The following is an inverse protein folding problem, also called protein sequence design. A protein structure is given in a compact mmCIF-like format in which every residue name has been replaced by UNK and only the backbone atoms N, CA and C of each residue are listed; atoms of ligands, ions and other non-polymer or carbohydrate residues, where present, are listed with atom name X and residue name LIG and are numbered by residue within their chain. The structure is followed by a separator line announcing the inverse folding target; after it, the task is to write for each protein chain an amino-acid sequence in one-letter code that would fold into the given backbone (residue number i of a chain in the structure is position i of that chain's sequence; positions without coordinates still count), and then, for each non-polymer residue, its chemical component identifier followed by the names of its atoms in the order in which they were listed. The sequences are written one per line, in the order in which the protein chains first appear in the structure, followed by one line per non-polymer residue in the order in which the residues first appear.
data_IF_359939140277
#
_entry.id   IF_359939140277
#
_cell.length_a   1.000
_cell.length_b   1.000
_cell.length_c   1.000
_cell.angle_alpha   90.00
_cell.angle_beta   90.00
_cell.angle_gamma   90.00
#
_symmetry.space_group_name_H-M   'P 1'
#
loop_
_entity.id
_entity.type
_entity.pdbx_description
1 polymer ?
#
# COMPACT_ATOMS: atom_id res chain seq x y z
N UNK A 1 -3.46 -11.92 28.75
CA UNK A 1 -4.12 -11.12 28.34
C UNK A 1 -3.15 -10.88 26.95
N UNK A 2 -2.68 -11.66 25.72
CA UNK A 2 -2.08 -11.63 24.68
C UNK A 2 -2.33 -9.83 23.83
N UNK A 3 -1.76 -9.07 23.30
CA UNK A 3 -2.32 -8.09 22.69
C UNK A 3 -3.84 -8.57 21.39
N UNK A 4 -3.71 -9.58 20.84
CA UNK A 4 -4.47 -10.20 19.77
C UNK A 4 -5.52 -10.39 20.49
N UNK A 5 -5.78 -10.66 21.87
CA UNK A 5 -7.43 -11.17 22.79
C UNK A 5 -8.15 -9.82 22.58
N UNK A 6 -7.66 -8.56 22.23
CA UNK A 6 -8.21 -7.47 22.14
C UNK A 6 -8.84 -7.57 21.06
N UNK A 7 -8.47 -7.97 20.02
CA UNK A 7 -9.09 -8.07 18.57
C UNK A 7 -9.57 -9.36 17.85
N UNK A 8 -9.91 -10.30 18.95
CA UNK A 8 -10.46 -11.49 18.24
C UNK A 8 -12.07 -11.53 18.55
N UNK A 9 -12.60 -10.35 18.79
CA UNK A 9 -13.82 -9.68 18.85
C UNK A 9 -14.51 -9.93 17.29
N UNK A 10 -15.78 -9.77 17.25
CA UNK A 10 -16.36 -9.43 15.83
C UNK A 10 -16.02 -8.06 15.44
N UNK A 11 -15.40 -7.94 14.24
CA UNK A 11 -14.47 -6.69 13.36
C UNK A 11 -13.44 -6.31 14.12
N UNK A 12 -13.01 -6.77 14.75
CA UNK A 12 -11.54 -6.66 15.80
C UNK A 12 -10.44 -6.56 14.92
N UNK A 13 -10.49 -8.17 13.76
CA UNK A 13 -9.44 -8.31 12.52
C UNK A 13 -9.57 -7.11 11.81
N UNK A 14 -10.84 -5.96 11.31
CA UNK A 14 -10.68 -4.92 10.41
C UNK A 14 -9.99 -3.75 10.88
N UNK A 15 -9.92 -3.75 12.23
CA UNK A 15 -9.79 -2.78 13.15
C UNK A 15 -8.38 -2.57 13.34
N UNK A 16 -7.82 -4.39 13.91
CA UNK A 16 -6.02 -4.75 13.27
C UNK A 16 -5.67 -3.54 12.06
N UNK A 17 -6.14 -4.85 10.90
CA UNK A 17 -5.82 -3.92 9.68
C UNK A 17 -5.38 -2.97 9.42
N UNK A 18 -7.09 -2.12 9.46
CA UNK A 18 -6.30 -0.19 9.66
C UNK A 18 -5.33 0.38 10.22
N UNK A 19 -5.33 -0.24 11.82
CA UNK A 19 -4.20 0.63 12.88
C UNK A 19 -3.22 -0.25 11.71
N UNK A 20 -2.48 -0.96 11.24
CA UNK A 20 -1.68 -1.55 10.33
C UNK A 20 -1.36 -0.41 9.18
N UNK A 21 -2.15 -0.19 8.91
CA UNK A 21 -2.58 0.82 7.26
C UNK A 21 -2.31 2.05 7.77
N UNK A 22 -2.36 2.51 9.04
CA UNK A 22 -2.52 3.92 9.21
C UNK A 22 -1.44 4.36 9.72
N UNK A 23 -0.65 3.40 10.56
CA UNK A 23 0.20 3.52 11.78
C UNK A 23 1.76 3.60 10.74
N UNK A 24 2.81 4.57 11.06
CA UNK A 24 4.23 4.75 10.77
C UNK A 24 4.91 2.80 10.53
N UNK A 25 5.73 3.12 9.69
CA UNK A 25 6.45 2.05 9.23
C UNK A 25 7.03 0.87 10.66
N UNK A 26 8.08 1.80 10.91
CA UNK A 26 8.79 1.34 12.43
C UNK A 26 7.57 0.41 13.36
N UNK A 27 6.34 1.13 13.76
CA UNK A 27 5.23 0.81 14.63
C UNK A 27 4.74 -0.49 13.68
N UNK A 28 4.32 -0.42 12.77
CA UNK A 28 3.78 -1.31 11.66
C UNK A 28 4.57 -2.47 11.79
N UNK A 29 5.96 -2.37 12.12
CA UNK A 29 6.79 -3.62 11.83
C UNK A 29 6.83 -4.33 13.05
N UNK A 30 6.55 -3.25 14.16
CA UNK A 30 7.02 -3.93 15.44
C UNK A 30 5.76 -4.89 16.07
N UNK A 31 4.54 -4.42 15.48
CA UNK A 31 2.66 -4.71 15.95
C UNK A 31 3.03 -6.12 15.05
N UNK A 32 3.64 -5.83 13.63
CA UNK A 32 3.44 -7.50 12.80
C UNK A 32 4.20 -8.68 13.90
N UNK A 33 5.56 -8.19 13.89
CA UNK A 33 6.42 -8.87 14.80
C UNK A 33 5.86 -9.47 15.94
N UNK A 34 5.18 -8.83 16.60
CA UNK A 34 4.45 -9.10 17.89
C UNK A 34 3.23 -10.02 17.54
N UNK A 35 2.33 -9.92 16.86
CA UNK A 35 1.22 -11.11 16.18
C UNK A 35 2.04 -12.12 15.61
N UNK A 36 2.98 -11.96 14.82
CA UNK A 36 3.91 -13.31 14.17
C UNK A 36 3.95 -14.20 15.30
N UNK A 37 4.94 -13.63 16.54
CA UNK A 37 5.27 -14.65 17.98
C UNK A 37 3.97 -14.74 18.85
N UNK A 38 2.47 -14.36 18.79
CA UNK A 38 1.53 -14.70 19.17
C UNK A 38 0.80 -15.53 18.33
N UNK A 39 0.36 -15.63 17.07
CA UNK A 39 -0.38 -15.99 16.57
C UNK A 39 0.36 -16.08 14.89
N UNK A 40 1.01 -16.93 14.26
CA UNK A 40 1.52 -16.87 12.69
C UNK A 40 0.47 -17.19 11.74
N UNK A 41 -0.84 -17.72 12.11
CA UNK A 41 -1.52 -17.59 11.02
C UNK A 41 -2.33 -16.29 11.03
N UNK A 42 -2.51 -15.91 11.96
CA UNK A 42 -2.96 -14.35 11.92
C UNK A 42 -2.06 -13.14 11.07
N UNK A 43 -0.81 -13.31 11.44
CA UNK A 43 -0.03 -12.21 10.72
C UNK A 43 -0.04 -12.73 9.35
N UNK A 44 0.34 -13.65 8.79
CA UNK A 44 0.21 -14.30 7.13
C UNK A 44 -1.18 -13.91 6.67
N UNK A 45 -2.73 -13.68 7.65
CA UNK A 45 -3.65 -13.36 6.69
C UNK A 45 -3.78 -11.76 6.83
N UNK A 46 -3.27 -11.03 8.06
CA UNK A 46 -3.12 -9.94 8.05
C UNK A 46 -2.18 -9.17 6.44
N UNK A 47 -0.93 -9.77 6.20
CA UNK A 47 -0.01 -9.53 5.52
C UNK A 47 -0.53 -9.24 4.16
N UNK A 48 -1.99 -10.35 4.11
CA UNK A 48 -2.20 -11.06 3.12
C UNK A 48 -3.58 -9.83 2.69
N UNK A 49 -3.94 -9.07 3.56
CA UNK A 49 -5.26 -7.97 3.33
C UNK A 49 -4.48 -6.88 3.41
N UNK A 50 -3.34 -6.54 4.01
CA UNK A 50 -2.67 -4.93 3.68
C UNK A 50 -3.16 -4.80 2.56
N UNK A 51 -3.15 -3.41 2.56
CA UNK A 51 -3.47 -2.33 1.58
C UNK A 51 -2.23 -1.81 1.68
N UNK A 52 -1.01 -2.16 0.98
CA UNK A 52 0.05 -1.71 -0.01
C UNK A 52 0.41 -1.19 -1.13
N UNK A 53 0.99 -0.08 -1.31
CA UNK A 53 1.24 0.51 -3.01
C UNK A 53 1.28 -0.65 -3.49
N UNK A 54 2.33 -1.38 -3.86
CA UNK A 54 2.45 -2.55 -4.72
C UNK A 54 0.80 -3.12 -5.37
N UNK A 55 -0.09 -3.50 -3.75
CA UNK A 55 -0.84 -3.88 -4.12
C UNK A 55 -2.11 -2.98 -4.95
N UNK A 56 -2.39 -1.45 -4.41
CA UNK A 56 -2.58 -0.13 -5.17
C UNK A 56 -2.69 -0.44 -6.93
N UNK A 57 -1.05 -1.03 -7.00
CA UNK A 57 -0.81 -0.69 -8.42
C UNK A 57 -0.80 -1.92 -9.31
N UNK A 58 -1.04 -2.89 -8.57
CA UNK A 58 -1.36 -4.40 -8.98
C UNK A 58 -2.87 -4.20 -10.03
N UNK A 59 -3.05 -3.65 -8.69
CA UNK A 59 -4.97 -3.46 -9.73
C UNK A 59 -5.34 -2.99 -11.17
N UNK A 60 -6.48 -3.85 -11.58
CA UNK A 60 -6.51 -3.43 -13.33
C UNK A 60 -6.80 -1.96 -13.52
N UNK A 61 -6.17 -1.66 -14.82
CA UNK A 61 -5.85 -0.53 -15.44
C UNK A 61 -6.67 0.35 -15.08
N UNK A 62 -8.29 -0.04 -15.16
CA UNK A 62 -9.07 0.82 -15.19
C UNK A 62 -9.64 1.67 -14.08
N UNK A 63 -9.23 0.70 -12.88
CA UNK A 63 -9.28 1.05 -11.32
C UNK A 63 -8.11 1.91 -11.32
N UNK A 64 -7.16 1.49 -11.54
CA UNK A 64 -5.69 2.26 -11.44
C UNK A 64 -5.69 3.85 -12.05
N UNK A 65 -6.40 3.82 -13.34
CA UNK A 65 -6.29 5.01 -13.70
C UNK A 65 -7.33 6.54 -12.95
N UNK A 66 -8.31 5.82 -12.53
CA UNK A 66 -9.24 6.79 -11.77
C UNK A 66 -9.01 7.07 -10.42
N UNK A 67 -7.80 6.86 -9.92
CA UNK A 67 -6.84 6.92 -8.92
C UNK A 67 -5.79 7.89 -9.24
N UNK A 68 -5.35 7.47 -9.98
CA UNK A 68 -4.36 8.02 -10.56
C UNK A 68 -4.55 9.47 -10.88
N UNK A 69 -5.48 9.75 -11.91
CA UNK A 69 -6.00 10.73 -12.46
C UNK A 69 -6.08 11.98 -11.24
N UNK A 70 -6.47 11.02 -10.04
CA UNK A 70 -6.39 12.48 -8.98
C UNK A 70 -5.81 12.77 -8.04
N UNK A 71 -4.48 12.00 -8.37
CA UNK A 71 -2.82 12.30 -7.41
C UNK A 71 -2.36 13.38 -7.84
N UNK A 72 -1.67 14.42 -7.02
CA UNK A 72 -0.99 15.16 -7.80
C UNK A 72 0.48 14.60 -8.25
N UNK A 73 1.24 15.17 -8.98
CA UNK A 73 1.99 14.28 -9.76
C UNK A 73 3.26 14.39 -9.32
N UNK A 74 3.69 15.19 -8.56
CA UNK A 74 4.83 15.18 -7.40
C UNK A 74 4.72 13.93 -6.36
N UNK A 75 3.58 13.39 -5.87
CA UNK A 75 3.31 12.32 -4.74
C UNK A 75 3.47 10.99 -6.25
N UNK A 76 2.77 11.08 -7.18
CA UNK A 76 2.84 10.01 -8.21
C UNK A 76 4.05 9.44 -8.66
N UNK A 77 5.06 10.62 -9.00
CA UNK A 77 6.73 10.61 -8.80
C UNK A 77 7.30 9.75 -7.70
N UNK A 78 7.14 10.04 -6.80
CA UNK A 78 7.53 9.58 -5.31
C UNK A 78 6.93 8.19 -5.02
N UNK A 79 5.60 7.88 -5.53
CA UNK A 79 5.25 6.49 -5.19
C UNK A 79 5.99 5.42 -6.58
N UNK A 80 5.75 5.54 -7.46
CA UNK A 80 6.38 5.41 -8.50
C UNK A 80 8.06 4.74 -8.64
N UNK A 81 9.23 5.60 -7.67
CA UNK A 81 10.11 5.54 -7.64
C UNK A 81 10.07 4.30 -6.75
N UNK A 82 9.20 3.52 -5.96
CA UNK A 82 9.65 2.86 -4.85
C UNK A 82 9.22 1.71 -5.31
N UNK A 83 8.49 1.38 -6.81
CA UNK A 83 7.58 0.40 -7.00
C UNK A 83 8.99 -0.63 -7.80
N UNK A 84 8.21 -1.98 -8.50
CA UNK A 84 8.85 -2.73 -9.31
C UNK A 84 9.17 -2.02 -10.76
N UNK A 85 9.77 -2.34 -11.67
CA UNK A 85 9.83 -1.82 -12.94
C UNK A 85 8.34 -2.27 -13.68
N UNK A 86 8.23 -3.42 -13.28
CA UNK A 86 6.26 -4.13 -14.17
C UNK A 86 5.75 -3.01 -13.48
N UNK A 87 5.25 -2.69 -12.38
CA UNK A 87 4.13 -1.74 -12.11
C UNK A 87 4.60 -0.68 -12.00
N UNK A 88 5.75 -0.12 -12.33
CA UNK A 88 6.32 1.41 -12.71
C UNK A 88 5.45 1.21 -14.44
N UNK A 89 5.65 0.49 -15.22
CA UNK A 89 5.42 0.75 -16.94
C UNK A 89 3.44 -0.05 -16.68
N UNK A 90 3.20 -0.25 -15.82
CA UNK A 90 1.74 -0.70 -15.69
C UNK A 90 1.29 0.79 -15.12
N UNK A 91 1.72 1.49 -14.31
CA UNK A 91 0.98 2.83 -13.63
C UNK A 91 1.25 4.30 -14.97
N UNK A 92 2.39 3.77 -15.54
CA UNK A 92 2.72 4.85 -17.05
C UNK A 92 1.88 5.11 -17.53
N UNK A 93 1.59 3.46 -18.44
CA UNK A 93 0.28 3.26 -19.33
C UNK A 93 -1.15 3.77 -18.77
N UNK A 94 -1.35 3.40 -17.82
CA UNK A 94 -2.79 4.01 -17.66
C UNK A 94 -2.71 5.73 -17.48
N UNK A 95 -1.67 6.73 -17.67
CA UNK A 95 -1.31 7.83 -17.44
C UNK A 95 -1.50 8.51 -18.71
N UNK A 96 -2.42 9.68 -19.02
CA UNK A 96 -2.29 10.28 -19.86
C UNK A 96 -0.15 11.22 -20.19
N UNK A 97 -0.97 11.74 -21.70
CA UNK A 97 0.48 11.87 -22.62
C UNK A 97 1.07 12.95 -21.49
N UNK A 98 0.12 13.92 -21.25
CA UNK A 98 0.59 15.15 -20.73
C UNK A 98 1.00 14.90 -19.30
N UNK A 99 0.85 14.27 -18.26
CA UNK A 99 1.04 13.36 -17.02
C UNK A 99 2.40 12.80 -17.29
N UNK A 100 2.69 12.09 -18.18
CA UNK A 100 3.67 11.33 -18.48
C UNK A 100 4.72 12.32 -18.37
N UNK A 101 4.82 13.11 -19.15
CA UNK A 101 5.85 14.14 -19.37
C UNK A 101 5.79 15.07 -18.17
N UNK A 102 5.10 15.46 -17.42
CA UNK A 102 5.54 16.24 -16.14
C UNK A 102 6.18 15.45 -15.17
N UNK A 103 5.98 14.33 -14.96
CA UNK A 103 6.57 12.96 -14.20
C UNK A 103 7.69 12.89 -14.45
N UNK A 104 8.31 13.01 -15.96
CA UNK A 104 9.76 13.31 -16.41
C UNK A 104 10.72 14.10 -16.23
N UNK A 105 9.73 15.13 -16.02
CA UNK A 105 10.93 16.22 -15.76
C UNK A 105 10.77 16.42 -14.37
N UNK A 106 10.19 15.61 -13.48
CA UNK A 106 10.17 15.76 -11.87
C UNK A 106 10.78 14.27 -11.53
N UNK A 107 11.80 13.75 -12.43
CA UNK A 107 12.47 12.56 -11.97
C UNK A 107 13.19 12.94 -12.41
N UNK A 108 13.71 13.38 -13.52
CA UNK A 108 15.11 13.59 -13.76
C UNK A 108 15.42 15.00 -13.22
N UNK A 109 14.81 15.48 -12.32
CA UNK A 109 15.45 16.99 -11.75
C UNK A 109 15.52 16.54 -10.51
#
# INVERSE_FOLDING_TARGET
MGMLDRYRKSGGFVQLLQLLETCGEAKQKKLLDMIEAEDPRWSKTLRQKLLTIDVIFGWPAEQLAEIVGQLQELTLAFALKGLSPELQEKALLTLSHGQKRRLTDLTEG
#
